data_IF_876396188433
#
_entry.id   IF_876396188433
#
_cell.length_a   1.000
_cell.length_b   1.000
_cell.length_c   1.000
_cell.angle_alpha   90.00
_cell.angle_beta   90.00
_cell.angle_gamma   90.00
#
_symmetry.space_group_name_H-M   'P 1'
#
loop_
_entity.id
_entity.type
_entity.pdbx_description
1 polymer ?
#
# COMPACT_ATOMS: atom_id res chain seq x y z
N UNK A 1 4.45 44.65 -41.75
CA UNK A 1 5.12 42.84 -41.26
C UNK A 1 5.33 42.86 -39.97
N UNK A 2 4.56 41.82 -39.56
CA UNK A 2 4.39 41.45 -38.22
C UNK A 2 5.68 40.52 -37.96
N UNK A 3 6.42 41.02 -36.89
CA UNK A 3 6.88 40.04 -36.92
C UNK A 3 6.37 38.53 -35.51
N UNK A 4 6.24 37.83 -36.35
CA UNK A 4 6.15 35.93 -35.21
C UNK A 4 7.56 35.87 -34.31
N UNK A 5 6.68 36.75 -33.38
CA UNK A 5 7.83 35.84 -32.20
C UNK A 5 7.42 34.58 -32.30
N UNK A 6 8.97 34.00 -32.44
CA UNK A 6 8.95 32.44 -32.49
C UNK A 6 9.32 32.08 -31.37
N UNK A 7 8.31 31.22 -30.24
CA UNK A 7 8.22 31.02 -29.13
C UNK A 7 9.67 30.19 -29.13
N UNK A 8 10.49 30.42 -28.94
CA UNK A 8 11.51 28.87 -28.54
C UNK A 8 11.03 28.26 -27.63
N UNK A 9 10.58 27.56 -27.72
CA UNK A 9 10.81 26.09 -26.46
C UNK A 9 11.89 25.64 -26.32
N UNK A 10 12.16 25.70 -24.87
CA UNK A 10 13.22 25.18 -24.06
C UNK A 10 13.30 24.29 -24.14
N UNK A 11 13.31 22.96 -25.38
CA UNK A 11 13.37 21.68 -25.33
C UNK A 11 14.79 21.18 -24.48
N UNK A 12 14.61 20.95 -23.31
CA UNK A 12 15.85 20.71 -22.63
C UNK A 12 15.72 18.31 -22.96
N UNK A 13 16.51 18.04 -22.85
CA UNK A 13 16.31 16.41 -22.87
C UNK A 13 15.30 16.14 -21.74
N UNK A 14 14.83 16.30 -20.67
CA UNK A 14 13.96 15.98 -20.01
C UNK A 14 12.67 16.35 -20.75
N UNK A 15 12.02 17.63 -20.88
CA UNK A 15 11.34 18.44 -22.07
C UNK A 15 10.59 17.25 -22.72
N UNK A 16 12.23 16.57 -23.42
CA UNK A 16 11.93 15.83 -24.70
C UNK A 16 10.94 14.07 -24.23
N UNK A 17 11.45 13.60 -22.96
CA UNK A 17 11.36 12.75 -22.56
C UNK A 17 9.73 12.61 -21.99
N UNK A 18 9.74 13.81 -21.11
CA UNK A 18 8.56 13.77 -20.39
C UNK A 18 6.76 14.22 -21.42
N UNK A 19 7.17 14.85 -22.64
CA UNK A 19 6.64 14.69 -23.50
C UNK A 19 5.87 13.42 -24.37
N UNK A 20 7.04 12.59 -24.65
CA UNK A 20 7.24 11.89 -24.99
C UNK A 20 5.97 10.78 -24.86
N UNK A 21 6.85 10.39 -23.22
CA UNK A 21 6.20 9.46 -22.64
C UNK A 21 4.19 10.03 -21.85
N UNK A 22 4.26 11.16 -21.94
CA UNK A 22 2.89 12.17 -21.88
C UNK A 22 2.13 11.42 -23.08
N UNK A 23 2.64 11.56 -23.99
CA UNK A 23 1.67 11.48 -25.48
C UNK A 23 1.67 9.80 -25.71
N UNK A 24 2.45 9.18 -24.93
CA UNK A 24 2.07 7.90 -25.10
C UNK A 24 0.78 7.53 -24.26
N UNK A 25 1.13 7.90 -23.08
CA UNK A 25 0.09 7.93 -21.97
C UNK A 25 -1.76 8.11 -22.55
N UNK A 26 -1.77 9.38 -23.21
CA UNK A 26 -2.32 9.78 -24.02
C UNK A 26 -3.16 8.92 -24.81
N UNK A 27 -2.42 8.13 -25.89
CA UNK A 27 -2.50 7.23 -26.32
C UNK A 27 -3.37 5.78 -25.47
N UNK A 28 -2.41 5.35 -24.75
CA UNK A 28 -2.73 4.23 -23.84
C UNK A 28 -3.86 4.29 -22.96
N UNK A 29 -4.55 5.57 -22.50
CA UNK A 29 -5.46 5.56 -22.04
C UNK A 29 -6.97 5.47 -22.94
N UNK A 30 -6.62 6.41 -24.06
CA UNK A 30 -7.91 5.92 -24.80
C UNK A 30 -7.99 5.03 -25.78
N UNK A 31 -6.80 3.99 -25.85
CA UNK A 31 -7.39 2.76 -26.11
C UNK A 31 -8.27 1.88 -25.39
N UNK A 32 -7.98 2.07 -24.05
CA UNK A 32 -8.71 1.59 -22.38
C UNK A 32 -10.18 2.23 -22.40
N UNK A 33 -10.47 3.30 -23.01
CA UNK A 33 -11.67 3.96 -22.84
C UNK A 33 -11.33 4.94 -22.06
N UNK A 34 -10.07 5.05 -21.03
CA UNK A 34 -10.24 5.90 -19.79
C UNK A 34 -9.94 7.69 -20.65
N UNK A 35 -9.77 8.39 -19.57
CA UNK A 35 -9.51 10.00 -19.47
C UNK A 35 -7.78 10.08 -18.81
N UNK A 36 -7.42 10.42 -20.03
CA UNK A 36 -5.72 11.05 -19.52
C UNK A 36 -6.33 12.27 -19.06
N UNK A 37 -6.51 12.30 -17.90
CA UNK A 37 -6.42 14.03 -17.35
C UNK A 37 -5.37 14.85 -16.53
N UNK A 38 -5.47 16.04 -16.34
CA UNK A 38 -5.12 16.71 -16.06
C UNK A 38 -3.66 16.39 -14.79
N UNK A 39 -4.36 15.78 -13.98
CA UNK A 39 -3.56 15.58 -12.99
C UNK A 39 -2.97 14.41 -13.19
N UNK A 40 -3.37 13.17 -13.76
CA UNK A 40 -2.50 11.95 -14.13
C UNK A 40 -1.40 12.79 -15.17
N UNK A 41 -1.72 13.62 -15.79
CA UNK A 41 -0.56 14.26 -16.87
C UNK A 41 0.31 14.85 -16.02
N UNK A 42 -0.10 15.86 -14.95
CA UNK A 42 1.55 16.12 -13.76
C UNK A 42 1.91 15.01 -13.09
N UNK A 43 1.36 13.84 -12.72
CA UNK A 43 1.96 12.93 -12.29
C UNK A 43 2.96 12.51 -13.21
N UNK A 44 2.41 12.19 -14.19
CA UNK A 44 3.15 11.35 -15.48
C UNK A 44 4.48 12.78 -15.46
N UNK A 45 4.65 14.02 -15.53
CA UNK A 45 5.52 14.94 -15.40
C UNK A 45 6.42 14.63 -14.72
N UNK A 46 5.73 14.66 -13.07
CA UNK A 46 6.82 14.85 -12.23
C UNK A 46 7.47 13.41 -11.59
N UNK A 47 6.94 12.33 -12.43
CA UNK A 47 8.07 10.90 -12.57
C UNK A 47 8.87 11.06 -12.95
N UNK A 48 8.74 11.39 -14.59
CA UNK A 48 9.63 11.67 -15.66
C UNK A 48 10.88 12.28 -14.84
N UNK A 49 10.45 13.38 -14.50
CA UNK A 49 11.89 14.38 -13.72
C UNK A 49 12.38 13.92 -12.66
N UNK A 50 11.64 13.01 -11.54
CA UNK A 50 12.27 12.02 -10.67
C UNK A 50 13.17 10.69 -11.21
N UNK A 51 12.27 10.52 -12.56
CA UNK A 51 13.65 9.04 -13.20
C UNK A 51 14.38 9.80 -13.90
N UNK A 52 14.62 11.11 -14.30
CA UNK A 52 15.71 11.58 -15.13
C UNK A 52 16.77 12.07 -13.92
N UNK A 53 16.32 12.43 -12.98
CA UNK A 53 17.32 12.76 -12.43
C UNK A 53 17.74 11.51 -11.34
N UNK A 54 17.12 10.42 -11.30
CA UNK A 54 18.01 9.69 -10.77
C UNK A 54 18.84 8.96 -11.71
N UNK A 55 18.29 8.52 -12.85
CA UNK A 55 19.15 7.79 -14.08
C UNK A 55 20.64 8.85 -14.23
N UNK A 56 20.16 10.12 -14.16
CA UNK A 56 21.84 10.89 -14.56
C UNK A 56 22.69 10.98 -13.10
N UNK A 57 21.95 11.34 -12.01
CA UNK A 57 22.61 10.89 -10.79
C UNK A 57 23.37 10.02 -10.01
N UNK A 58 22.65 8.35 -11.23
CA UNK A 58 23.47 6.79 -10.87
C UNK A 58 24.21 6.92 -12.04
N UNK A 59 24.85 8.14 -12.96
CA UNK A 59 25.68 8.04 -14.00
C UNK A 59 25.04 6.78 -15.28
N UNK A 60 23.95 7.41 -15.47
CA UNK A 60 23.29 6.20 -16.47
C UNK A 60 22.97 7.17 -17.27
N UNK A 61 22.23 6.58 -18.62
CA UNK A 61 21.48 7.04 -19.86
C UNK A 61 20.11 7.03 -19.60
N UNK A 62 19.32 7.89 -20.09
CA UNK A 62 18.31 7.40 -20.49
C UNK A 62 17.82 6.47 -21.81
N UNK A 63 18.58 6.51 -23.06
CA UNK A 63 18.12 5.57 -23.51
C UNK A 63 18.91 4.22 -23.12
N UNK A 64 19.53 3.78 -22.07
CA UNK A 64 20.30 2.66 -22.09
C UNK A 64 18.68 2.13 -21.06
N UNK A 65 17.77 2.60 -20.54
CA UNK A 65 16.58 2.19 -19.79
C UNK A 65 16.16 1.28 -21.10
N UNK A 66 15.12 0.21 -20.10
CA UNK A 66 14.40 -0.56 -20.99
C UNK A 66 12.59 0.00 -21.53
N UNK A 67 12.82 0.48 -22.91
CA UNK A 67 11.63 1.39 -23.23
C UNK A 67 9.67 0.85 -22.52
N UNK A 68 9.92 -0.55 -22.72
CA UNK A 68 8.58 -1.02 -22.41
C UNK A 68 8.34 -1.42 -20.69
N UNK A 69 9.13 -1.28 -19.99
CA UNK A 69 9.61 -1.16 -18.33
C UNK A 69 9.03 0.23 -18.03
N UNK A 70 10.24 1.44 -18.60
CA UNK A 70 9.52 2.37 -18.61
C UNK A 70 8.25 2.86 -18.68
N UNK A 71 7.89 2.86 -19.81
CA UNK A 71 6.35 3.01 -20.68
C UNK A 71 5.28 2.35 -19.55
N UNK A 72 5.74 1.03 -18.93
CA UNK A 72 4.51 -0.08 -17.73
C UNK A 72 4.60 1.47 -16.76
N UNK A 73 5.72 1.96 -16.21
CA UNK A 73 6.01 2.16 -14.95
C UNK A 73 4.89 3.67 -14.92
N UNK A 74 5.18 4.14 -16.08
CA UNK A 74 4.22 5.67 -15.88
C UNK A 74 3.10 5.50 -16.50
N UNK A 75 2.48 4.16 -16.78
CA UNK A 75 0.95 4.11 -17.27
C UNK A 75 0.97 3.75 -15.37
N UNK A 76 1.59 3.07 -14.21
CA UNK A 76 1.08 2.79 -13.53
C UNK A 76 0.95 4.08 -12.66
N UNK A 77 2.00 5.35 -12.42
CA UNK A 77 2.14 6.16 -12.16
C UNK A 77 0.21 7.53 -12.72
N UNK A 78 0.77 7.01 -13.54
CA UNK A 78 -0.60 8.01 -14.42
C UNK A 78 -2.01 7.22 -13.91
N UNK A 79 -2.24 6.17 -13.95
CA UNK A 79 -3.21 4.75 -13.53
C UNK A 79 -3.41 4.97 -12.09
N UNK A 80 -2.55 5.13 -11.23
CA UNK A 80 -2.51 5.10 -9.63
C UNK A 80 -2.63 7.19 -9.28
N UNK A 81 -2.67 7.57 -9.92
CA UNK A 81 -2.79 9.10 -10.05
C UNK A 81 -1.43 9.55 -8.95
N UNK A 82 -0.61 8.60 -8.95
CA UNK A 82 0.71 9.07 -7.79
C UNK A 82 1.60 10.33 -8.15
N UNK A 83 1.75 11.06 -7.20
CA UNK A 83 2.83 12.57 -7.50
C UNK A 83 3.95 12.49 -6.93
N UNK A 84 4.70 12.24 -7.85
CA UNK A 84 6.19 11.98 -7.05
C UNK A 84 6.92 13.53 -6.53
N UNK A 85 6.12 14.73 -6.75
CA UNK A 85 6.85 16.05 -6.12
C UNK A 85 5.94 16.55 -5.09
N UNK A 86 4.60 15.31 -4.60
CA UNK A 86 3.98 15.51 -3.58
C UNK A 86 4.73 15.73 -2.39
N UNK A 87 4.68 17.02 -1.24
CA UNK A 87 4.99 16.86 0.29
C UNK A 87 4.10 16.30 1.23
N UNK A 88 4.54 15.17 1.51
CA UNK A 88 5.04 13.92 1.11
C UNK A 88 5.06 13.65 0.38
N UNK A 89 5.98 12.70 -0.87
CA UNK A 89 6.48 11.90 -1.82
C UNK A 89 5.06 10.72 -2.12
N UNK A 90 4.38 11.00 -3.00
CA UNK A 90 3.27 9.21 -3.10
C UNK A 90 4.07 8.59 -3.58
N UNK A 91 5.08 8.63 -4.16
CA UNK A 91 5.76 7.19 -4.50
C UNK A 91 7.44 7.46 -5.00
N UNK A 92 8.04 6.51 -5.35
CA UNK A 92 10.01 7.01 -5.61
C UNK A 92 9.85 5.73 -6.58
N UNK A 93 11.15 6.05 -7.22
CA UNK A 93 12.03 4.97 -7.96
C UNK A 93 12.83 4.50 -7.81
N UNK A 94 13.44 3.50 -8.42
CA UNK A 94 14.57 2.88 -8.32
C UNK A 94 15.21 2.02 -9.47
N UNK A 95 16.05 2.43 -9.81
CA UNK A 95 17.02 1.44 -10.70
C UNK A 95 17.56 -0.37 -10.22
N UNK A 96 17.08 -1.08 -11.58
CA UNK A 96 17.50 -2.07 -11.30
C UNK A 96 18.55 -2.87 -12.31
N UNK A 97 19.49 -3.62 -12.42
CA UNK A 97 20.17 -4.35 -13.37
C UNK A 97 19.44 -5.70 -13.84
N UNK A 98 18.64 -6.23 -14.68
CA UNK A 98 18.10 -7.22 -15.01
C UNK A 98 18.96 -7.69 -16.72
N UNK A 99 18.95 -9.37 -16.38
CA UNK A 99 19.55 -9.91 -17.54
C UNK A 99 18.31 -10.63 -18.83
N UNK A 100 17.91 -10.01 -19.41
CA UNK A 100 17.46 -10.93 -20.30
C UNK A 100 17.37 -12.00 -20.91
N UNK A 101 16.64 -12.92 -21.42
CA UNK A 101 16.72 -14.17 -21.84
C UNK A 101 17.84 -14.60 -22.87
N UNK A 102 18.56 -13.78 -23.65
CA UNK A 102 19.88 -13.67 -24.15
C UNK A 102 21.01 -13.54 -23.49
N UNK A 103 20.84 -13.01 -22.22
CA UNK A 103 21.79 -12.51 -21.14
C UNK A 103 22.48 -11.66 -21.56
N UNK A 104 21.68 -10.44 -22.46
CA UNK A 104 22.21 -9.05 -21.77
C UNK A 104 22.01 -8.28 -20.99
N UNK A 105 22.04 -7.88 -20.01
CA UNK A 105 21.94 -6.86 -18.98
C UNK A 105 21.28 -5.44 -19.75
N UNK A 106 20.18 -5.05 -18.85
CA UNK A 106 19.61 -3.86 -19.13
C UNK A 106 19.35 -3.61 -17.45
N UNK A 107 18.24 -1.74 -17.22
CA UNK A 107 18.50 -1.24 -16.60
C UNK A 107 16.84 -1.13 -16.55
N UNK A 108 15.95 -1.91 -15.62
CA UNK A 108 14.65 -1.39 -15.36
C UNK A 108 14.33 0.23 -14.54
N UNK A 109 13.64 0.61 -14.33
CA UNK A 109 12.95 1.49 -13.51
C UNK A 109 12.13 0.46 -12.40
N UNK A 110 12.07 0.44 -11.44
CA UNK A 110 11.08 -0.11 -10.44
C UNK A 110 10.54 0.94 -9.32
N UNK A 111 8.94 1.07 -9.65
CA UNK A 111 8.34 2.02 -8.92
C UNK A 111 7.97 1.41 -7.35
N UNK A 112 8.05 2.17 -6.49
CA UNK A 112 7.26 2.09 -5.29
C UNK A 112 6.57 3.29 -4.55
N UNK A 113 5.55 2.93 -3.45
CA UNK A 113 4.20 4.06 -3.09
C UNK A 113 5.21 4.06 -1.56
N UNK A 114 5.81 5.34 -1.55
CA UNK A 114 6.15 6.05 -0.32
C UNK A 114 5.25 7.38 0.19
N UNK A 115 5.81 7.65 1.35
CA UNK A 115 4.72 8.89 2.11
C UNK A 115 3.32 8.62 2.02
N UNK A 116 2.26 9.47 1.44
CA UNK A 116 1.02 9.84 1.32
C UNK A 116 0.74 8.96 0.13
N UNK A 117 1.14 8.06 -0.82
CA UNK A 117 0.67 7.53 -1.44
C UNK A 117 -0.57 6.78 -1.63
N UNK A 118 -0.74 5.86 -0.79
CA UNK A 118 -1.64 4.77 -0.24
C UNK A 118 -3.02 5.95 0.20
N UNK A 119 -2.34 6.99 0.89
CA UNK A 119 -3.64 7.82 1.28
C UNK A 119 -4.16 8.91 -0.07
N UNK A 120 -3.44 8.84 -0.92
CA UNK A 120 -3.55 9.23 -2.43
C UNK A 120 -4.44 8.58 -3.00
N UNK A 121 -4.22 7.42 -2.84
CA UNK A 121 -5.27 5.62 -3.89
C UNK A 121 -6.58 6.05 -3.20
N UNK A 122 -6.64 6.30 -1.66
CA UNK A 122 -7.90 6.44 -0.67
C UNK A 122 -8.63 7.79 -1.50
N UNK A 123 -8.15 8.81 -1.48
CA UNK A 123 -8.88 10.12 -1.71
C UNK A 123 -9.93 9.92 -3.35
N UNK A 124 -8.85 9.35 -4.36
CA UNK A 124 -8.63 9.05 -5.82
C UNK A 124 -10.01 8.21 -6.04
N UNK A 125 -9.92 7.16 -5.43
CA UNK A 125 -10.19 5.87 -5.31
C UNK A 125 -11.08 5.02 -4.64
N UNK A 126 -11.30 5.69 -3.16
CA UNK A 126 -12.30 5.10 -2.02
C UNK A 126 -13.85 5.28 -2.84
N UNK A 127 -14.54 4.15 -2.34
CA UNK A 127 -15.89 3.98 -3.29
C UNK A 127 -16.46 4.63 -2.03
N UNK A 128 -17.31 6.06 -2.71
CA UNK A 128 -18.21 6.84 -1.72
C UNK A 128 -16.57 7.70 -1.24
N UNK A 129 -16.53 7.61 -1.61
CA UNK A 129 -14.94 8.54 -0.25
C UNK A 129 -15.12 10.15 -0.95
N UNK A 130 -15.50 11.52 -0.27
CA UNK A 130 -15.32 12.36 -0.20
C UNK A 130 -14.34 13.34 -0.26
N UNK A 131 -14.13 13.22 1.09
CA UNK A 131 -12.72 13.72 1.60
C UNK A 131 -12.04 12.75 2.83
N UNK A 132 -10.82 12.44 2.76
CA UNK A 132 -9.97 11.81 4.07
C UNK A 132 -10.14 13.38 4.70
N UNK A 133 -9.88 12.96 6.29
CA UNK A 133 -9.57 14.02 7.35
C UNK A 133 -7.97 13.86 7.24
N UNK A 134 -7.55 14.49 8.31
CA UNK A 134 -6.41 14.22 9.51
C UNK A 134 -6.20 13.66 10.07
N UNK A 135 -5.48 12.63 9.75
CA UNK A 135 -5.41 11.13 10.83
C UNK A 135 -5.36 11.27 11.82
N UNK A 136 -6.08 10.86 13.24
CA UNK A 136 -6.00 11.21 14.58
C UNK A 136 -4.12 9.91 14.96
N UNK A 137 -3.58 10.18 15.54
CA UNK A 137 -2.42 9.62 15.94
C UNK A 137 -2.75 9.17 17.52
N UNK A 138 -3.60 8.57 17.94
CA UNK A 138 -3.74 8.23 19.63
C UNK A 138 -2.45 7.80 19.67
N UNK A 139 -1.86 8.13 21.19
CA UNK A 139 -0.58 7.93 21.81
C UNK A 139 -1.23 6.83 23.25
N UNK A 140 -0.14 6.15 23.65
CA UNK A 140 -0.62 5.46 24.72
C UNK A 140 -0.18 6.53 25.82
N UNK A 141 -1.17 6.37 26.46
CA UNK A 141 -1.34 7.24 27.63
C UNK A 141 -2.93 8.35 27.72
N UNK A 142 -3.57 8.13 26.38
CA UNK A 142 -4.20 9.25 25.64
C UNK A 142 -5.66 8.11 25.51
N UNK A 143 -6.99 9.48 26.05
CA UNK A 143 -8.26 8.57 26.57
C UNK A 143 -8.68 8.46 25.03
N UNK A 144 -8.82 6.79 24.78
CA UNK A 144 -9.49 6.63 23.21
C UNK A 144 -11.34 6.31 23.91
N UNK A 145 -12.07 6.51 23.05
CA UNK A 145 -13.65 5.93 22.78
C UNK A 145 -13.37 5.14 21.47
N UNK A 146 -14.06 4.10 21.22
CA UNK A 146 -14.35 3.24 20.33
C UNK A 146 -15.40 3.66 19.61
N UNK A 147 -15.40 3.81 18.22
CA UNK A 147 -17.02 3.96 17.71
C UNK A 147 -17.71 2.74 18.04
N UNK A 148 -19.08 3.02 18.19
CA UNK A 148 -20.91 1.88 18.28
C UNK A 148 -21.15 2.18 17.45
N UNK A 149 -21.61 0.59 16.78
CA UNK A 149 -22.51 0.43 15.87
C UNK A 149 -23.57 0.26 16.29
N UNK A 150 -24.85 0.96 16.13
CA UNK A 150 -26.29 1.28 16.89
C UNK A 150 -27.12 0.58 15.75
N UNK A 151 -27.55 -0.03 15.12
CA UNK A 151 -28.05 -0.61 13.53
C UNK A 151 -27.25 0.11 12.49
N UNK A 152 -27.73 0.59 11.64
CA UNK A 152 -27.00 1.91 10.64
C UNK A 152 -26.05 2.69 10.49
N UNK A 153 -26.85 2.93 12.08
CA UNK A 153 -25.78 4.19 12.53
C UNK A 153 -24.04 3.58 13.23
N UNK A 154 -23.58 4.79 12.96
CA UNK A 154 -21.92 4.28 13.81
C UNK A 154 -21.67 5.71 14.39
N UNK A 155 -21.77 5.39 15.63
CA UNK A 155 -21.26 6.77 16.84
C UNK A 155 -19.60 6.93 16.62
N UNK A 156 -19.44 8.41 16.24
CA UNK A 156 -17.93 8.55 16.27
C UNK A 156 -16.85 8.33 17.33
N UNK A 157 -15.62 7.93 17.18
CA UNK A 157 -15.05 7.58 18.26
C UNK A 157 -14.92 9.17 19.15
N UNK A 158 -14.11 9.09 19.94
CA UNK A 158 -13.96 10.13 20.89
C UNK A 158 -12.52 9.98 21.01
N UNK A 159 -11.28 10.80 20.99
CA UNK A 159 -9.82 11.14 21.51
C UNK A 159 -9.81 12.38 22.57
N UNK A 160 -9.26 12.33 23.55
CA UNK A 160 -8.41 12.87 24.47
C UNK A 160 -7.46 13.08 24.58
N UNK A 161 -6.10 13.67 24.19
CA UNK A 161 -4.96 13.88 24.06
C UNK A 161 -4.00 14.23 25.55
N UNK A 162 -3.78 13.44 26.33
CA UNK A 162 -3.21 13.90 27.14
C UNK A 162 -1.68 14.11 26.96
N UNK A 163 -1.19 13.50 26.42
CA UNK A 163 0.59 14.22 26.01
C UNK A 163 1.82 13.01 26.92
N UNK A 164 1.12 11.78 27.38
CA UNK A 164 2.07 11.54 28.22
C UNK A 164 3.25 10.73 27.39
N UNK A 165 3.37 10.68 25.97
CA UNK A 165 3.71 9.65 25.65
C UNK A 165 3.79 10.02 23.96
N UNK A 166 5.39 9.48 23.19
CA UNK A 166 4.94 9.96 21.64
C UNK A 166 4.95 8.39 20.99
N UNK A 167 4.49 7.47 21.57
CA UNK A 167 4.39 5.71 21.19
C UNK A 167 2.63 5.82 20.57
N UNK A 168 2.68 6.24 19.49
CA UNK A 168 1.21 6.12 18.64
C UNK A 168 1.02 3.95 18.87
N UNK A 169 -0.37 4.09 19.61
CA UNK A 169 -0.74 2.63 19.72
C UNK A 169 -2.02 2.26 18.81
N UNK A 170 -2.83 3.45 17.91
CA UNK A 170 -4.04 3.37 16.85
C UNK A 170 -3.50 4.73 15.97
N UNK A 171 -3.92 4.31 14.71
CA UNK A 171 -3.98 5.68 14.16
C UNK A 171 -5.96 5.34 13.39
N UNK A 172 -6.25 6.45 13.50
CA UNK A 172 -7.93 7.03 12.78
C UNK A 172 -7.91 7.86 11.74
N UNK A 173 -8.44 7.49 10.75
CA UNK A 173 -9.12 8.04 9.79
C UNK A 173 -10.55 8.22 9.69
N UNK A 174 -10.59 9.60 9.60
CA UNK A 174 -12.36 9.97 9.79
C UNK A 174 -12.34 10.37 7.95
N UNK A 175 -13.21 9.74 7.54
CA UNK A 175 -13.39 9.27 5.89
C UNK A 175 -14.99 9.72 5.84
N UNK A 176 -15.07 11.50 4.82
CA UNK A 176 -16.10 11.68 4.84
C UNK A 176 -16.93 11.47 3.32
N UNK A 177 -18.35 10.51 4.00
CA UNK A 177 -18.34 9.77 2.72
C UNK A 177 -19.39 10.62 2.35
N UNK A 178 -20.44 10.79 0.36
CA UNK A 178 -20.51 11.28 -0.54
C UNK A 178 -22.02 11.11 0.16
N UNK A 179 -22.53 10.29 0.39
CA UNK A 179 -23.97 10.66 1.27
C UNK A 179 -24.15 11.61 2.91
N UNK A 180 -22.56 12.15 2.78
CA UNK A 180 -22.42 13.05 4.47
C UNK A 180 -22.44 11.98 5.94
N UNK A 181 -22.25 10.85 5.62
CA UNK A 181 -21.96 9.81 7.23
C UNK A 181 -19.93 10.13 7.02
N UNK A 182 -19.81 9.58 8.35
CA UNK A 182 -18.16 9.86 8.23
C UNK A 182 -18.38 8.54 8.73
N UNK A 183 -17.10 7.66 8.04
CA UNK A 183 -16.99 6.47 8.12
C UNK A 183 -15.35 6.30 8.71
N UNK A 184 -14.80 5.79 10.35
CA UNK A 184 -13.50 5.49 11.12
C UNK A 184 -13.27 4.05 10.40
N UNK A 185 -11.57 4.48 9.76
CA UNK A 185 -10.85 3.81 9.39
C UNK A 185 -9.68 3.52 10.47
N UNK A 186 -9.90 2.22 11.25
CA UNK A 186 -8.89 2.21 12.54
C UNK A 186 -7.84 1.45 12.32
N UNK A 187 -6.92 1.43 12.94
CA UNK A 187 -5.57 0.50 12.52
C UNK A 187 -4.66 0.42 13.91
N UNK A 188 -4.41 -1.13 14.49
CA UNK A 188 -4.15 -0.93 15.83
C UNK A 188 -2.43 -1.27 15.58
N UNK A 189 -1.66 -0.58 16.45
CA UNK A 189 -0.09 -0.96 16.59
C UNK A 189 0.52 -2.43 16.55
N UNK A 190 -0.20 -2.79 16.72
CA UNK A 190 -0.08 -4.77 16.75
C UNK A 190 -0.24 -5.35 15.41
N UNK A 191 -1.39 -4.70 14.70
CA UNK A 191 -1.72 -5.32 12.83
C UNK A 191 0.13 -4.91 12.47
N UNK A 192 0.98 -3.94 12.81
CA UNK A 192 2.15 -4.07 11.98
C UNK A 192 3.39 -5.30 12.32
N UNK A 193 2.68 -6.23 13.62
CA UNK A 193 3.81 -7.70 13.11
C UNK A 193 3.80 -7.97 11.86
N UNK A 194 2.50 -8.73 11.39
CA UNK A 194 2.67 -8.70 10.21
C UNK A 194 3.05 -8.39 8.68
N UNK A 195 3.17 -7.04 9.09
CA UNK A 195 4.49 -6.27 8.13
C UNK A 195 5.85 -6.34 8.40
N UNK A 196 5.95 -6.82 9.71
CA UNK A 196 7.85 -6.66 10.40
C UNK A 196 7.94 -8.23 9.94
N UNK A 197 7.39 -9.38 9.91
CA UNK A 197 7.28 -10.66 9.60
C UNK A 197 7.56 -10.67 8.22
N UNK A 198 6.70 -9.98 7.40
CA UNK A 198 6.87 -10.24 5.85
C UNK A 198 8.23 -9.19 5.28
N UNK A 199 8.92 -8.29 6.12
CA UNK A 199 9.79 -7.81 6.03
C UNK A 199 11.09 -8.44 6.32
N UNK A 200 10.81 -9.14 6.77
CA UNK A 200 12.08 -10.14 7.29
C UNK A 200 12.09 -11.98 7.06
N UNK A 201 10.98 -12.44 6.73
CA UNK A 201 10.98 -12.91 5.24
C UNK A 201 11.48 -13.00 3.65
N UNK A 202 10.95 -11.78 3.61
CA UNK A 202 11.72 -11.02 2.27
C UNK A 202 12.85 -11.09 1.97
N UNK A 203 13.05 -10.01 3.30
CA UNK A 203 14.76 -9.78 3.30
C UNK A 203 15.79 -11.84 3.89
N UNK A 204 15.42 -13.27 3.85
CA UNK A 204 15.71 -14.22 3.77
C UNK A 204 15.86 -14.95 3.38
N UNK A 205 14.76 -14.29 2.08
CA UNK A 205 14.42 -15.01 1.14
C UNK A 205 15.95 -15.56 -0.39
N UNK A 206 17.05 -14.69 0.08
CA UNK A 206 18.42 -14.94 -0.73
C UNK A 206 19.29 -15.37 0.45
N UNK A 207 19.05 -15.62 1.60
CA UNK A 207 20.04 -15.88 2.64
C UNK A 207 20.55 -16.83 3.03
N UNK A 208 21.74 -17.44 3.06
CA UNK A 208 22.25 -18.55 2.70
C UNK A 208 23.04 -19.09 4.29
N UNK A 209 22.84 -18.51 5.27
CA UNK A 209 23.96 -18.14 6.35
C UNK A 209 25.13 -18.83 6.38
N UNK A 210 25.73 -18.72 5.37
CA UNK A 210 27.17 -19.27 5.17
C UNK A 210 27.39 -20.74 4.70
N UNK A 211 25.76 -21.41 5.07
CA UNK A 211 25.84 -22.96 4.28
C UNK A 211 26.30 -23.20 3.07
N UNK A 212 26.18 -22.63 2.22
CA UNK A 212 26.70 -22.65 0.64
C UNK A 212 28.00 -21.99 0.49
N UNK A 213 29.06 -22.74 0.36
CA UNK A 213 30.86 -22.55 0.41
C UNK A 213 30.95 -23.21 -0.41
N UNK A 214 31.70 -22.61 -1.43
CA UNK A 214 32.83 -23.19 -2.29
C UNK A 214 32.85 -22.93 -4.07
N UNK A 215 33.13 -23.13 -4.67
CA UNK A 215 33.01 -22.69 -6.29
C UNK A 215 31.80 -23.75 -7.14
N UNK A 216 31.36 -23.22 -7.83
CA UNK A 216 30.39 -23.27 -8.76
C UNK A 216 31.22 -24.29 -10.50
N UNK A 217 30.73 -25.10 -10.97
CA UNK A 217 31.61 -25.62 -11.94
C UNK A 217 31.57 -24.61 -13.36
N UNK A 218 31.10 -22.99 -12.96
CA UNK A 218 32.23 -21.85 -13.83
C UNK A 218 33.11 -21.15 -12.68
N UNK A 219 33.36 -21.90 -11.89
CA UNK A 219 34.81 -21.43 -10.44
C UNK A 219 34.34 -19.77 -9.89
N UNK A 220 33.09 -19.47 -10.17
CA UNK A 220 32.48 -18.57 -9.97
C UNK A 220 31.65 -19.07 -8.27
N UNK A 221 32.14 -18.03 -7.01
CA UNK A 221 31.26 -18.86 -5.55
C UNK A 221 29.66 -18.94 -5.98
N UNK A 222 29.87 -20.53 -5.23
CA UNK A 222 28.10 -21.18 -4.78
C UNK A 222 27.50 -19.83 -4.25
N UNK A 223 26.18 -19.86 -4.97
CA UNK A 223 24.96 -19.30 -4.46
C UNK A 223 23.85 -20.38 -4.31
N UNK A 224 22.55 -19.42 -3.70
CA UNK A 224 21.53 -20.45 -3.32
C UNK A 224 20.78 -21.25 -4.69
N UNK A 225 21.36 -20.79 -5.67
CA UNK A 225 20.82 -21.41 -6.81
C UNK A 225 21.19 -22.72 -7.16
N UNK A 226 23.10 -22.76 -6.38
CA UNK A 226 23.80 -23.76 -6.57
C UNK A 226 24.15 -24.87 -5.68
N UNK A 227 22.74 -24.88 -4.57
CA UNK A 227 22.50 -25.29 -3.32
C UNK A 227 21.86 -27.12 -3.64
N UNK A 228 22.41 -28.05 -2.87
CA UNK A 228 22.09 -29.11 -2.93
C UNK A 228 21.06 -29.62 -2.35
N UNK A 229 19.77 -30.59 -2.40
CA UNK A 229 19.01 -30.45 -1.11
C UNK A 229 19.19 -30.74 0.03
N UNK A 230 20.25 -31.00 0.87
CA UNK A 230 20.26 -31.15 1.52
C UNK A 230 21.08 -29.87 2.38
N UNK A 231 21.97 -29.06 1.90
CA UNK A 231 21.67 -27.39 1.83
C UNK A 231 20.74 -26.72 1.79
N UNK A 232 19.67 -26.46 1.10
CA UNK A 232 18.47 -26.23 1.14
C UNK A 232 17.85 -26.45 2.13
N UNK A 233 17.89 -27.89 2.77
CA UNK A 233 17.05 -28.22 3.82
C UNK A 233 17.19 -27.72 5.16
N UNK A 234 19.46 -27.88 5.76
CA UNK A 234 19.84 -26.78 6.27
C UNK A 234 19.16 -25.30 6.58
N UNK A 235 19.24 -24.87 5.08
CA UNK A 235 19.00 -23.13 4.87
C UNK A 235 17.08 -23.19 5.79
N UNK A 236 16.31 -23.85 5.27
CA UNK A 236 14.95 -23.99 5.86
C UNK A 236 15.10 -23.96 7.47
N UNK A 237 15.45 -25.07 7.68
CA UNK A 237 16.02 -25.12 8.93
C UNK A 237 15.96 -24.02 9.90
N UNK A 238 17.24 -23.24 9.20
CA UNK A 238 17.73 -22.06 9.78
C UNK A 238 16.62 -20.88 9.73
N UNK A 239 15.99 -21.13 8.63
CA UNK A 239 14.75 -19.86 8.36
C UNK A 239 13.63 -20.31 9.24
N UNK A 240 12.84 -21.21 9.65
CA UNK A 240 12.41 -21.71 10.48
C UNK A 240 12.53 -21.38 12.15
N UNK A 241 13.89 -21.25 12.25
CA UNK A 241 14.27 -21.00 13.86
C UNK A 241 13.98 -19.39 13.64
N UNK A 242 14.39 -18.66 12.71
CA UNK A 242 13.92 -17.04 12.66
C UNK A 242 12.63 -16.79 13.04
N UNK A 243 12.09 -17.45 12.56
CA UNK A 243 10.43 -17.62 12.13
C UNK A 243 9.97 -17.74 13.31
N UNK A 244 9.88 -18.93 13.92
CA UNK A 244 9.51 -19.78 15.32
C UNK A 244 9.80 -18.20 16.71
N UNK A 245 10.95 -17.84 16.52
CA UNK A 245 11.35 -16.41 17.37
C UNK A 245 10.44 -15.56 17.44
N UNK A 246 9.57 -15.33 16.23
CA UNK A 246 9.32 -13.96 15.57
C UNK A 246 8.15 -14.11 15.90
N UNK A 247 7.46 -15.20 15.90
CA UNK A 247 5.86 -15.61 16.42
C UNK A 247 5.49 -16.04 17.60
N UNK A 248 6.66 -15.91 18.37
CA UNK A 248 6.47 -15.64 20.03
C UNK A 248 6.61 -14.72 20.46
N UNK A 249 7.23 -13.83 19.92
CA UNK A 249 7.01 -12.27 20.04
C UNK A 249 6.01 -11.64 20.35
N UNK A 250 5.47 -10.76 21.39
CA UNK A 250 3.81 -10.82 22.06
C UNK A 250 3.77 -9.52 21.13
N UNK A 251 4.75 -8.41 21.20
CA UNK A 251 4.27 -6.77 20.54
C UNK A 251 5.33 -6.83 19.39
N UNK A 252 4.86 -5.92 18.45
CA UNK A 252 5.90 -5.08 17.94
C UNK A 252 7.23 -5.04 18.10
N UNK A 253 7.40 -4.07 19.63
CA UNK A 253 8.81 -3.99 20.25
C UNK A 253 9.40 -5.23 20.49
N UNK A 254 8.62 -6.55 20.78
CA UNK A 254 9.56 -7.59 21.34
C UNK A 254 10.24 -8.31 19.59
N UNK A 255 9.45 -7.73 18.88
CA UNK A 255 10.03 -8.69 17.39
C UNK A 255 11.60 -7.97 17.29
N UNK A 256 10.84 -6.59 17.10
CA UNK A 256 12.72 -5.45 17.41
C UNK A 256 13.68 -5.79 17.61
N UNK A 257 13.20 -6.01 18.75
CA UNK A 257 14.11 -6.28 19.76
C UNK A 257 14.67 -8.21 19.98
N UNK A 258 14.26 -8.72 19.34
CA UNK A 258 14.62 -10.35 18.54
C UNK A 258 15.88 -10.30 18.29
N UNK A 259 17.17 -10.44 19.23
CA UNK A 259 18.32 -11.02 18.49
C UNK A 259 18.86 -11.59 17.44
N UNK A 260 18.15 -12.74 17.12
CA UNK A 260 17.66 -13.50 16.18
C UNK A 260 17.53 -12.67 15.32
N UNK A 261 16.22 -12.06 15.02
CA UNK A 261 16.23 -11.59 13.37
C UNK A 261 16.60 -10.43 13.08
N UNK A 262 16.91 -9.79 14.11
CA UNK A 262 17.71 -8.35 14.29
C UNK A 262 18.06 -8.18 13.01
N UNK A 263 19.64 -9.15 12.77
CA UNK A 263 20.72 -8.79 11.58
C UNK A 263 19.76 -8.76 10.64
N UNK A 264 18.34 -9.36 10.33
CA UNK A 264 17.68 -9.34 9.48
C UNK A 264 16.54 -8.52 8.99
N UNK A 265 16.54 -6.91 10.15
CA UNK A 265 15.37 -6.18 10.15
C UNK A 265 16.70 -5.26 9.59
N UNK A 266 16.12 -3.93 8.31
CA UNK A 266 16.32 -3.04 8.03
C UNK A 266 17.01 -1.84 8.67
N UNK A 267 17.88 -0.79 8.50
CA UNK A 267 18.22 -0.17 9.44
C UNK A 267 16.69 1.03 9.26
N UNK A 268 16.01 1.39 8.75
CA UNK A 268 14.66 1.94 8.68
C UNK A 268 13.43 1.74 9.80
N UNK A 269 13.53 0.05 10.06
CA UNK A 269 13.00 -0.45 11.31
C UNK A 269 13.72 0.23 12.70
N UNK A 270 14.75 0.14 12.70
CA UNK A 270 15.85 0.23 14.09
C UNK A 270 15.90 1.47 14.18
N UNK A 271 16.27 2.37 13.07
CA UNK A 271 16.39 3.52 13.35
C UNK A 271 15.90 4.29 13.70
N UNK A 272 14.26 4.43 12.83
CA UNK A 272 13.51 5.40 13.01
C UNK A 272 12.23 4.37 13.10
N UNK A 273 11.83 3.44 14.52
CA UNK A 273 10.89 2.48 14.30
C UNK A 273 9.43 3.13 14.41
N UNK A 274 9.07 4.40 15.18
CA UNK A 274 7.82 5.01 15.36
C UNK A 274 7.37 5.78 14.17
N UNK A 275 7.96 6.03 12.94
CA UNK A 275 7.75 6.53 12.13
C UNK A 275 7.46 5.47 10.84
N UNK A 276 7.99 4.21 10.50
CA UNK A 276 7.96 3.23 10.06
C UNK A 276 6.96 2.70 10.90
N UNK A 277 6.29 2.47 11.72
CA UNK A 277 5.46 1.60 12.57
C UNK A 277 3.75 2.21 12.18
N UNK A 278 3.86 3.97 12.39
CA UNK A 278 2.92 4.57 12.48
C UNK A 278 2.23 4.68 10.24
N UNK A 279 3.49 4.61 9.85
CA UNK A 279 3.65 4.57 8.08
C UNK A 279 2.49 3.04 8.17
N UNK A 280 2.93 2.05 8.79
CA UNK A 280 2.49 0.64 8.68
C UNK A 280 1.13 0.73 8.83
N UNK A 281 0.83 1.27 9.88
CA UNK A 281 -0.57 1.55 10.30
C UNK A 281 -1.19 2.16 9.50
N UNK A 282 -0.89 3.36 9.14
CA UNK A 282 -1.78 4.03 8.26
C UNK A 282 -2.28 3.13 6.84
N UNK A 283 -1.31 2.81 6.51
CA UNK A 283 -1.29 1.57 5.30
C UNK A 283 -2.57 0.36 5.92
N UNK A 284 -2.64 -0.14 6.83
CA UNK A 284 -3.15 -1.21 7.44
C UNK A 284 -4.84 -0.46 7.16
N UNK A 285 -4.72 0.80 7.88
CA UNK A 285 -6.59 1.15 8.12
C UNK A 285 -7.14 1.22 6.94
N UNK A 286 -6.00 1.40 5.92
CA UNK A 286 -6.86 2.29 4.46
C UNK A 286 -6.82 1.22 3.19
N UNK A 287 -5.56 -0.13 3.62
CA UNK A 287 -5.68 -0.84 2.50
C UNK A 287 -6.86 -1.95 2.38
N UNK A 288 -7.65 -2.00 3.30
CA UNK A 288 -9.24 -2.86 3.41
C UNK A 288 -9.99 -2.15 2.90
N UNK A 289 -10.09 -0.44 2.53
CA UNK A 289 -11.55 0.34 2.56
C UNK A 289 -11.57 -0.51 0.87
N UNK A 290 -12.42 -0.48 0.20
CA UNK A 290 -13.22 -1.28 -0.97
C UNK A 290 -12.08 0.36 -2.14
N UNK A 291 -12.02 -0.09 -2.76
CA UNK A 291 -11.30 1.12 -4.09
C UNK A 291 -11.79 0.91 -5.46
N UNK A 292 -12.37 1.56 -6.19
CA UNK A 292 -12.90 1.91 -7.56
C UNK A 292 -11.89 2.25 -8.51
N UNK A 293 -10.84 0.67 -8.42
CA UNK A 293 -10.04 1.34 -9.66
C UNK A 293 -10.40 1.15 -11.47
N UNK A 294 -9.78 1.87 -11.99
CA UNK A 294 -10.07 1.43 -13.76
C UNK A 294 -9.07 0.55 -13.79
N UNK A 295 -9.72 -0.52 -15.02
CA UNK A 295 -8.45 -1.63 -15.34
C UNK A 295 -7.17 -1.46 -15.46
N UNK A 296 -6.83 -0.60 -15.91
CA UNK A 296 -5.07 -0.11 -15.66
C UNK A 296 -4.44 -0.12 -14.53
N UNK A 297 -5.26 0.92 -13.31
CA UNK A 297 -5.18 0.64 -11.91
C UNK A 297 -4.99 -0.42 -11.45
N UNK A 298 -6.17 -0.77 -12.21
CA UNK A 298 -6.18 -2.25 -11.01
C UNK A 298 -5.15 -3.30 -11.36
N UNK A 299 -4.55 -3.28 -12.54
CA UNK A 299 -3.37 -4.20 -13.10
C UNK A 299 -2.22 -3.51 -12.70
N UNK A 300 -2.03 -2.16 -12.49
CA UNK A 300 -0.72 -1.71 -11.89
C UNK A 300 -0.62 -2.27 -10.19
N UNK A 301 -1.72 -1.79 -9.60
CA UNK A 301 -1.54 -2.29 -7.96
C UNK A 301 -1.14 -3.85 -8.18
N UNK A 302 -1.97 -4.26 -8.77
CA UNK A 302 -1.56 -6.29 -8.46
C UNK A 302 -0.08 -6.31 -8.79
N UNK A 303 0.59 -5.63 -9.40
CA UNK A 303 1.83 -6.25 -10.11
C UNK A 303 3.07 -5.05 -9.10
N UNK A 304 2.33 -4.67 -8.51
CA UNK A 304 3.41 -3.50 -7.27
C UNK A 304 3.27 -4.29 -6.08
N UNK A 305 2.26 -4.37 -5.57
CA UNK A 305 1.60 -4.96 -4.45
C UNK A 305 1.37 -6.18 -3.91
N UNK A 306 2.68 -6.96 -3.04
CA UNK A 306 2.33 -8.21 -3.03
C UNK A 306 0.98 -8.65 -1.91
N UNK A 307 0.51 -7.84 -0.97
CA UNK A 307 -0.03 -7.44 -0.19
C UNK A 307 -1.54 -7.45 -0.29
N UNK A 308 -1.77 -6.47 -1.74
CA UNK A 308 -2.79 -5.61 -1.98
C UNK A 308 -3.15 -7.27 -2.71
N UNK A 309 -2.53 -7.88 -3.54
CA UNK A 309 -3.12 -9.55 -4.21
C UNK A 309 -3.18 -10.20 -2.89
N UNK A 310 -2.75 -10.38 -1.86
CA UNK A 310 -2.97 -11.56 -1.02
C UNK A 310 -4.58 -10.87 -0.26
N UNK A 311 -4.42 -9.89 0.00
CA UNK A 311 -6.07 -9.22 0.41
C UNK A 311 -7.37 -9.57 -0.36
N UNK A 312 -6.77 -9.20 -1.69
CA UNK A 312 -7.68 -9.67 -2.87
C UNK A 312 -8.21 -11.27 -3.12
N UNK A 313 -7.24 -12.03 -2.96
CA UNK A 313 -7.31 -13.37 -3.10
C UNK A 313 -7.86 -13.48 -1.68
N UNK A 314 -7.60 -13.44 -0.38
CA UNK A 314 -8.26 -13.40 0.61
C UNK A 314 -10.20 -12.80 0.56
N UNK A 315 -10.53 -11.48 -0.07
CA UNK A 315 -12.26 -11.25 -0.39
C UNK A 315 -12.34 -12.23 -1.10
N UNK A 316 -11.65 -13.26 -2.02
CA UNK A 316 -12.58 -13.67 -3.70
C UNK A 316 -12.73 -15.27 -2.88
N UNK A 317 -11.46 -15.50 -2.02
CA UNK A 317 -12.01 -16.80 -1.07
C UNK A 317 -12.97 -16.71 0.14
N UNK A 318 -12.98 -15.91 0.70
CA UNK A 318 -13.99 -16.04 1.78
C UNK A 318 -15.39 -15.20 1.51
N UNK A 319 -15.42 -14.61 0.39
CA UNK A 319 -16.83 -13.79 -0.04
C UNK A 319 -17.48 -14.59 -0.25
N UNK A 320 -18.86 -15.12 0.46
CA UNK A 320 -19.88 -15.71 0.42
C UNK A 320 -19.74 -17.05 0.31
N UNK A 321 -18.53 -17.58 1.32
CA UNK A 321 -18.05 -19.14 0.88
C UNK A 321 -18.65 -19.52 2.73
N UNK A 322 -19.46 -19.24 3.52
CA UNK A 322 -20.20 -19.36 4.36
C UNK A 322 -21.93 -19.26 3.77
N UNK A 323 -22.65 -20.49 4.13
CA UNK A 323 -24.27 -20.57 3.72
C UNK A 323 -24.59 -19.75 5.11
N UNK A 324 -25.53 -19.17 4.40
CA UNK A 324 -26.36 -18.57 5.83
C UNK A 324 -27.35 -19.77 6.28
N UNK A 325 -27.11 -20.13 7.25
CA UNK A 325 -27.88 -21.40 7.97
C UNK A 325 -28.71 -21.12 8.75
N UNK A 326 -29.97 -20.63 8.40
CA UNK A 326 -31.33 -19.86 9.17
C UNK A 326 -31.66 -21.00 10.25
N UNK A 327 -30.67 -21.13 11.10
CA UNK A 327 -31.05 -21.94 12.36
C UNK A 327 -32.44 -21.11 13.66
N UNK A 328 -33.21 -21.17 12.99
CA UNK A 328 -34.27 -21.02 13.86
C UNK A 328 -35.80 -20.27 13.08
N UNK A 329 -36.68 -21.49 13.32
CA UNK A 329 -38.23 -21.06 12.33
C UNK A 329 -38.29 -19.43 13.18
N UNK A 330 -38.94 -18.81 12.45
CA UNK A 330 -39.59 -17.33 13.14
C UNK A 330 -40.77 -17.54 13.97
N UNK A 331 -40.29 -17.23 15.29
CA UNK A 331 -41.53 -17.47 16.44
C UNK A 331 -42.54 -16.67 15.77
N UNK A 332 -43.34 -16.21 15.48
CA UNK A 332 -44.92 -16.06 15.09
C UNK A 332 -45.07 -15.09 16.65
N UNK A 333 -45.11 -13.96 16.59
CA UNK A 333 -45.28 -13.19 17.77
C UNK A 333 -47.10 -13.01 17.33
N UNK A 334 -47.79 -13.88 18.24
CA UNK A 334 -49.07 -14.20 18.60
C UNK A 334 -49.68 -11.94 19.44
N UNK A 335 -50.00 -11.65 19.19
CA UNK A 335 -50.03 -10.48 19.78
C UNK A 335 -51.68 -10.76 20.05
N UNK A 336 -52.10 -11.32 21.39
CA UNK A 336 -53.14 -10.76 22.02
C UNK A 336 -53.41 -9.67 22.48
N UNK A 337 -54.73 -8.84 21.64
CA UNK A 337 -54.97 -7.46 22.20
C UNK A 337 -54.95 -7.21 23.28
N UNK A 338 -54.50 -6.69 24.22
CA UNK A 338 -55.18 -5.70 25.51
C UNK A 338 -56.07 -5.31 25.53
N UNK A 339 -57.33 -5.71 25.54
CA UNK A 339 -58.63 -4.46 25.19
C UNK A 339 -58.42 -3.31 26.70
N UNK A 340 -57.54 -1.95 26.41
CA UNK A 340 -57.82 -0.64 27.33
C UNK A 340 -59.26 -0.12 27.30
N UNK A 341 -59.55 -0.44 28.28
CA UNK A 341 -61.49 0.37 28.05
C UNK A 341 -60.73 1.41 29.04
N UNK A 342 -61.40 2.60 28.49
CA UNK A 342 -61.35 3.64 29.64
C UNK A 342 -62.38 4.67 28.54
N UNK A 343 -63.84 4.96 28.81
CA UNK A 343 -64.64 5.58 27.92
C UNK A 343 -64.78 7.22 28.94
N UNK A 344 -64.40 7.72 27.71
CA UNK A 344 -64.45 9.32 27.86
C UNK A 344 -66.31 9.50 27.79
N UNK A 345 -67.21 9.91 28.77
CA UNK A 345 -68.28 10.37 28.32
C UNK A 345 -68.65 11.37 27.48
N UNK A 346 -69.88 11.15 26.30
CA UNK A 346 -70.26 12.40 25.80
C UNK A 346 -70.99 13.00 26.83
N UNK A 347 -71.58 14.42 26.90
CA UNK A 347 -72.31 15.59 27.09
C UNK A 347 -72.80 16.55 26.35
N UNK A 348 -73.92 15.76 25.35
CA UNK A 348 -74.70 17.03 25.10
C UNK A 348 -74.26 18.25 24.13
#
# INVERSE_FOLDING_TARGET
>A
MANEVVKQEMNTKLSYYANQYTGLMERDFAEHGLQFDDYSKQCVMASMSAIYSLVTSSKEAMENLQGSNLRQVIGQVASLKLNANAVPRECYFQLRSKQDANGQWHKEVELGIEGDGNDAILRQFGVGVKKVHPVWLVKEGDIFVYPKHKGMETTPPEWEEKGESQKVVRVVYPVEMTDGHVEYLIAERESVKTNLFAHVRNNLMNETFGIITGKNSKGKDRTRHDATPEEKKQIEAKKEEIYSALRECQTVEDMLNCDIAKPYISAAWLDTPESMIVRKMRNNAIKKYPKDFNAIASQSLMQMDEMYRQVQEEIAENANSEDFIVDSPAVEVTEEPKADVDKAPFEE
#
